data_IF_420288271505
#
_entry.id   IF_420288271505
#
_cell.length_a   1.000
_cell.length_b   1.000
_cell.length_c   1.000
_cell.angle_alpha   90.00
_cell.angle_beta   90.00
_cell.angle_gamma   90.00
#
_symmetry.space_group_name_H-M   'P 1'
#
loop_
_entity.id
_entity.type
_entity.pdbx_description
1 polymer ?
#
# COMPACT_ATOMS: atom_id res chain seq x y z
N UNK A 1 -38.54 11.83 5.77
CA UNK A 1 -37.63 12.96 5.59
C UNK A 1 -35.97 11.90 5.28
N UNK A 2 -35.88 11.08 4.50
CA UNK A 2 -34.97 10.01 3.90
C UNK A 2 -33.63 10.79 3.95
N UNK A 3 -32.95 10.29 4.86
CA UNK A 3 -31.09 10.52 4.94
C UNK A 3 -30.78 10.25 3.50
N UNK A 4 -30.24 11.07 2.79
CA UNK A 4 -29.35 10.98 0.86
C UNK A 4 -28.30 10.31 1.57
N UNK A 5 -28.20 9.21 1.15
CA UNK A 5 -27.05 8.57 1.17
C UNK A 5 -25.66 9.22 0.32
N UNK A 6 -24.82 9.95 1.47
CA UNK A 6 -23.74 10.72 0.33
C UNK A 6 -22.43 9.23 1.07
N UNK A 7 -21.85 8.94 -0.21
CA UNK A 7 -20.70 8.13 -0.16
C UNK A 7 -19.51 10.19 0.15
N UNK A 8 -18.80 9.12 1.04
CA UNK A 8 -17.31 9.65 0.85
C UNK A 8 -16.47 9.54 -0.03
N UNK A 9 -16.84 9.53 -1.01
CA UNK A 9 -15.47 9.46 -2.21
C UNK A 9 -15.86 10.21 -3.57
N UNK A 10 -14.84 10.57 -4.50
CA UNK A 10 -15.22 11.50 -5.39
C UNK A 10 -15.53 10.20 -6.37
N UNK A 11 -15.71 10.94 -7.66
CA UNK A 11 -16.84 11.05 -8.40
C UNK A 11 -15.62 10.26 -9.73
N UNK A 12 -16.01 9.33 -10.82
CA UNK A 12 -14.66 8.98 -11.16
C UNK A 12 -13.81 10.26 -12.15
N UNK A 13 -14.90 11.44 -12.52
CA UNK A 13 -14.53 12.71 -13.12
C UNK A 13 -13.17 13.18 -12.02
N UNK A 14 -13.63 13.37 -10.85
CA UNK A 14 -12.81 14.06 -9.95
C UNK A 14 -11.40 13.43 -9.74
N UNK A 15 -11.93 12.40 -9.23
CA UNK A 15 -10.39 11.21 -9.55
C UNK A 15 -9.45 10.76 -10.39
N UNK A 16 -10.03 11.13 -11.45
CA UNK A 16 -9.09 11.62 -12.72
C UNK A 16 -8.35 12.84 -12.25
N UNK A 17 -9.22 13.66 -12.54
CA UNK A 17 -8.90 15.70 -12.39
C UNK A 17 -7.35 15.32 -10.79
N UNK A 18 -7.64 14.12 -10.04
CA UNK A 18 -6.95 14.88 -8.88
C UNK A 18 -5.47 13.86 -8.91
N UNK A 19 -6.10 12.44 -9.87
CA UNK A 19 -4.74 11.57 -10.18
C UNK A 19 -3.95 11.97 -10.99
N UNK A 20 -4.20 13.20 -12.07
CA UNK A 20 -3.80 13.96 -13.27
C UNK A 20 -2.36 14.75 -12.79
N UNK A 21 -3.44 15.54 -11.46
CA UNK A 21 -2.56 16.92 -10.74
C UNK A 21 -1.18 16.07 -10.40
N UNK A 22 -1.91 14.94 -9.44
CA UNK A 22 -0.57 14.44 -8.95
C UNK A 22 0.72 13.34 -9.13
N UNK A 23 0.32 12.95 -10.46
CA UNK A 23 1.00 12.90 -11.82
C UNK A 23 1.76 13.68 -12.22
N UNK A 24 1.35 14.79 -12.76
CA UNK A 24 1.89 16.10 -12.86
C UNK A 24 2.74 16.37 -12.29
N UNK A 25 3.01 16.68 -10.67
CA UNK A 25 3.27 17.21 -10.00
C UNK A 25 4.54 16.17 -9.43
N UNK A 26 4.28 14.54 -9.68
CA UNK A 26 5.37 13.94 -9.31
C UNK A 26 6.35 13.88 -10.72
N UNK A 27 5.63 13.52 -11.75
CA UNK A 27 6.63 14.09 -13.05
C UNK A 27 7.48 15.32 -13.21
N UNK A 28 7.31 16.84 -12.37
CA UNK A 28 7.90 17.36 -12.66
C UNK A 28 9.48 17.09 -11.08
N UNK A 29 9.39 16.02 -10.41
CA UNK A 29 10.05 16.32 -9.38
C UNK A 29 11.94 16.32 -9.92
N UNK A 30 12.28 16.94 -9.06
CA UNK A 30 13.89 16.66 -9.52
C UNK A 30 14.09 14.66 -9.12
N UNK A 31 15.03 14.24 -10.37
CA UNK A 31 15.63 13.30 -10.50
C UNK A 31 16.27 12.46 -9.25
N UNK A 32 16.88 13.09 -8.44
CA UNK A 32 17.76 12.66 -7.21
C UNK A 32 15.95 11.93 -6.03
N UNK A 33 15.52 12.86 -5.63
CA UNK A 33 13.93 12.98 -4.74
C UNK A 33 13.83 11.73 -5.49
N UNK A 34 12.86 11.44 -6.83
CA UNK A 34 12.21 10.44 -7.46
C UNK A 34 12.76 9.27 -7.10
N UNK A 35 14.26 8.68 -7.31
CA UNK A 35 15.33 7.64 -6.65
C UNK A 35 14.85 7.67 -5.39
N UNK A 36 15.55 8.41 -4.82
CA UNK A 36 15.86 8.49 -2.98
C UNK A 36 13.86 8.10 -2.63
N UNK A 37 13.08 8.66 -3.02
CA UNK A 37 11.42 8.11 -2.47
C UNK A 37 11.15 6.94 -3.46
N UNK A 38 11.87 6.40 -4.51
CA UNK A 38 11.99 4.95 -4.81
C UNK A 38 12.19 4.21 -3.83
N UNK A 39 12.94 3.97 -3.75
CA UNK A 39 14.34 3.58 -2.59
C UNK A 39 13.79 3.66 -1.38
N UNK A 40 13.43 4.30 -0.69
CA UNK A 40 12.34 4.48 0.58
C UNK A 40 11.03 3.85 0.91
N UNK A 41 10.21 3.78 -0.29
CA UNK A 41 9.40 2.85 -0.74
C UNK A 41 9.06 1.30 -0.87
N UNK A 42 10.58 1.41 -1.51
CA UNK A 42 10.99 -0.15 -1.36
C UNK A 42 11.42 -0.77 -0.15
N UNK A 43 12.38 -0.01 0.52
CA UNK A 43 12.34 -0.01 2.06
C UNK A 43 11.53 -0.58 3.01
N UNK A 44 10.34 0.25 2.77
CA UNK A 44 9.10 0.35 3.57
C UNK A 44 8.09 -0.92 3.32
N UNK A 45 8.19 -1.39 2.18
CA UNK A 45 7.55 -2.55 1.61
C UNK A 45 8.32 -4.18 1.84
N UNK A 46 9.43 -3.58 1.80
CA UNK A 46 10.52 -4.98 2.68
C UNK A 46 10.29 -4.93 3.81
N UNK A 47 10.26 -4.36 4.47
CA UNK A 47 9.90 -4.54 5.97
C UNK A 47 8.09 -5.71 5.97
N UNK A 48 7.58 -4.62 4.93
CA UNK A 48 6.18 -5.58 5.18
C UNK A 48 6.43 -7.27 4.42
N UNK A 49 7.01 -7.04 3.43
CA UNK A 49 7.43 -8.47 3.14
C UNK A 49 8.28 -10.06 4.14
N UNK A 50 8.97 -8.83 4.97
CA UNK A 50 10.05 -9.83 6.09
C UNK A 50 8.89 -10.03 6.95
N UNK A 51 7.68 -9.51 7.42
CA UNK A 51 6.82 -9.54 8.82
C UNK A 51 6.20 -10.62 8.18
N UNK A 52 5.61 -10.37 6.99
CA UNK A 52 4.41 -11.63 5.63
C UNK A 52 5.55 -12.65 5.93
N UNK A 53 6.76 -12.78 5.24
CA UNK A 53 7.64 -14.05 5.21
C UNK A 53 7.62 -14.93 6.30
N UNK A 54 8.24 -13.95 8.03
CA UNK A 54 8.10 -14.53 9.08
C UNK A 54 7.61 -15.27 9.54
N UNK A 55 6.03 -14.51 9.52
CA UNK A 55 5.11 -15.05 9.78
C UNK A 55 4.42 -16.52 9.02
N UNK A 56 4.99 -16.78 7.57
CA UNK A 56 4.62 -18.07 6.99
C UNK A 56 5.27 -19.11 7.25
N UNK A 57 6.70 -18.57 7.41
CA UNK A 57 7.72 -19.74 8.17
C UNK A 57 7.95 -20.86 9.29
N UNK A 58 6.67 -20.41 10.02
CA UNK A 58 6.78 -21.24 10.79
C UNK A 58 6.10 -22.65 11.15
N UNK A 59 6.42 -24.08 11.24
CA UNK A 59 6.20 -24.96 10.23
C UNK A 59 5.33 -25.88 10.83
N UNK A 60 4.62 -25.49 12.27
CA UNK A 60 3.52 -25.49 13.11
C UNK A 60 2.50 -25.64 12.27
N UNK A 61 2.19 -24.10 11.64
CA UNK A 61 1.40 -23.15 11.07
C UNK A 61 1.13 -24.32 9.28
N UNK A 62 2.14 -24.49 8.94
CA UNK A 62 2.18 -25.09 7.74
C UNK A 62 1.66 -26.83 7.78
N UNK A 63 2.27 -27.47 8.85
CA UNK A 63 1.85 -28.54 8.97
C UNK A 63 -0.14 -28.73 9.47
N UNK A 64 -0.13 -27.85 10.58
CA UNK A 64 -1.63 -28.10 10.98
C UNK A 64 -2.71 -27.17 10.88
N UNK A 65 -2.18 -25.87 10.26
CA UNK A 65 -3.45 -24.94 10.15
C UNK A 65 -2.70 -23.84 8.76
N UNK A 66 -2.64 -24.34 7.86
CA UNK A 66 -1.87 -23.79 6.41
C UNK A 66 -2.93 -22.28 5.80
N UNK A 67 -4.09 -22.87 5.75
CA UNK A 67 -5.47 -21.53 5.60
C UNK A 67 -5.11 -20.35 6.31
N UNK A 68 -5.08 -20.33 7.88
CA UNK A 68 -5.11 -19.70 8.67
C UNK A 68 -3.89 -18.55 8.79
N UNK A 69 -2.59 -19.07 8.40
CA UNK A 69 -1.62 -18.72 8.62
C UNK A 69 -1.16 -17.66 7.18
N UNK A 70 -2.08 -18.28 5.98
CA UNK A 70 -1.93 -17.46 4.82
C UNK A 70 -2.96 -16.13 5.06
N UNK A 71 -3.95 -16.51 5.43
CA UNK A 71 -4.63 -15.42 5.63
C UNK A 71 -4.25 -14.11 6.53
N UNK A 72 -3.51 -14.46 7.86
CA UNK A 72 -2.85 -13.40 8.51
C UNK A 72 -1.70 -12.81 7.50
N UNK A 73 -0.94 -14.16 7.00
CA UNK A 73 -0.33 -13.59 6.00
C UNK A 73 -0.70 -12.32 5.07
N UNK A 74 -1.41 -12.16 4.27
CA UNK A 74 -2.11 -11.68 3.64
C UNK A 74 -2.90 -10.13 3.85
N UNK A 75 -2.96 -10.48 5.01
CA UNK A 75 -3.69 -8.94 5.76
C UNK A 75 -2.24 -8.32 6.08
N UNK A 76 -0.99 -8.98 6.56
CA UNK A 76 0.23 -8.09 6.35
C UNK A 76 0.84 -7.12 4.87
N UNK A 77 0.40 -8.06 4.20
CA UNK A 77 1.03 -7.18 2.78
C UNK A 77 0.20 -5.52 2.78
N UNK A 78 -0.83 -5.74 2.76
CA UNK A 78 -2.04 -4.41 2.71
C UNK A 78 -0.95 -3.06 3.40
N UNK A 79 -0.34 -3.35 4.71
CA UNK A 79 0.09 -2.49 5.76
C UNK A 79 1.04 -1.82 5.18
N UNK A 80 2.13 -2.77 4.13
CA UNK A 80 3.14 -2.10 3.42
C UNK A 80 2.72 -0.97 2.15
N UNK A 81 1.61 -1.27 1.40
CA UNK A 81 1.30 -0.19 0.96
C UNK A 81 0.75 1.23 1.56
N UNK A 82 -0.43 0.76 2.99
CA UNK A 82 -0.37 2.00 3.48
C UNK A 82 0.10 2.80 3.88
N UNK A 83 2.13 2.11 4.36
CA UNK A 83 2.66 2.73 4.59
C UNK A 83 3.53 4.08 3.50
N UNK A 84 3.63 3.81 2.19
CA UNK A 84 4.03 4.14 1.48
C UNK A 84 2.82 5.34 1.70
N UNK A 85 2.13 4.95 1.00
CA UNK A 85 0.64 6.27 0.41
C UNK A 85 0.97 7.25 1.88
N UNK A 86 1.29 6.69 2.99
CA UNK A 86 1.11 7.62 4.45
C UNK A 86 2.61 8.62 4.49
N UNK A 87 3.19 7.47 3.88
CA UNK A 87 5.15 8.92 3.73
C UNK A 87 5.17 9.47 2.76
N UNK A 88 3.57 9.36 1.52
CA UNK A 88 4.19 10.06 0.41
C UNK A 88 5.57 9.56 -0.63
N UNK A 89 5.80 8.33 -0.40
CA UNK A 89 7.27 7.72 -1.07
C UNK A 89 6.50 7.14 -1.91
N UNK A 90 7.32 6.98 -3.35
CA UNK A 90 6.76 7.00 -4.71
C UNK A 90 7.03 5.14 -4.90
N UNK A 91 6.12 4.41 -5.22
CA UNK A 91 5.94 3.28 -5.57
C UNK A 91 5.37 2.88 -7.52
#
# INVERSE_FOLDING_TARGET
MASSFTVNCLTPAEVVETVTVAGAIKGNMRLDKVFFSGVSAGCLLAFACATALSTNTTPWWQENAPGLIRTISALVFPYGLCMIILTGADL
#
